data_IF_973745314640
#
_entry.id   IF_973745314640
#
_cell.length_a   1.000
_cell.length_b   1.000
_cell.length_c   1.000
_cell.angle_alpha   90.00
_cell.angle_beta   90.00
_cell.angle_gamma   90.00
#
_symmetry.space_group_name_H-M   'P 1'
#
loop_
_entity.id
_entity.type
_entity.pdbx_description
1 polymer ?
#
# COMPACT_ATOMS: atom_id res chain seq x y z
N UNK A 1 -0.44 -7.52 -21.56
CA UNK A 1 -1.15 -7.21 -20.07
C UNK A 1 0.11 -7.11 -19.04
N UNK A 2 0.18 -6.50 -18.70
CA UNK A 2 1.10 -6.07 -17.74
C UNK A 2 0.48 -7.14 -16.01
N UNK A 3 1.45 -7.71 -15.59
CA UNK A 3 1.51 -8.48 -14.29
C UNK A 3 1.67 -8.19 -13.58
N UNK A 4 0.97 -7.81 -12.55
CA UNK A 4 0.77 -7.59 -11.13
C UNK A 4 0.62 -8.45 -9.54
N UNK A 5 0.90 -7.81 -8.34
CA UNK A 5 0.56 -8.17 -7.30
C UNK A 5 0.27 -7.76 -6.21
N UNK A 6 -1.00 -7.85 -5.51
CA UNK A 6 -1.29 -6.97 -4.39
C UNK A 6 -0.47 -7.11 -3.43
N UNK A 7 -0.07 -5.76 -2.69
CA UNK A 7 1.14 -5.67 -1.80
C UNK A 7 0.29 -5.22 -0.62
N UNK A 8 0.05 -5.39 0.55
CA UNK A 8 -0.20 -5.27 1.71
C UNK A 8 0.82 -4.46 2.52
N UNK A 9 0.47 -3.05 2.76
CA UNK A 9 1.28 -2.50 3.73
C UNK A 9 0.08 -1.96 5.27
N UNK A 10 1.31 -1.68 5.76
CA UNK A 10 0.51 -1.27 7.37
C UNK A 10 1.03 0.26 7.48
N UNK A 11 -0.53 1.21 8.09
CA UNK A 11 -0.17 3.11 7.66
C UNK A 11 0.11 2.82 8.96
N UNK A 12 1.11 4.01 9.96
CA UNK A 12 1.17 4.21 10.74
C UNK A 12 1.14 5.83 10.93
N UNK A 13 -0.26 6.11 11.27
CA UNK A 13 -0.51 8.07 11.19
C UNK A 13 0.33 8.34 12.72
N UNK A 14 0.93 7.93 13.24
CA UNK A 14 1.43 8.65 14.47
C UNK A 14 2.74 8.97 14.69
N UNK A 15 3.67 7.90 13.58
CA UNK A 15 5.06 7.55 13.16
C UNK A 15 5.58 9.35 12.53
N UNK A 16 6.85 9.34 12.99
CA UNK A 16 7.61 10.38 11.91
C UNK A 16 8.04 8.93 10.91
N UNK A 17 8.06 9.89 9.73
CA UNK A 17 9.07 8.94 8.22
C UNK A 17 9.99 8.18 8.98
N UNK A 18 9.97 6.76 8.51
CA UNK A 18 9.06 5.80 7.70
C UNK A 18 7.80 5.47 8.35
N UNK A 19 6.79 5.73 7.77
CA UNK A 19 5.58 5.14 8.58
C UNK A 19 4.44 3.77 7.64
N UNK A 20 5.21 3.85 6.54
CA UNK A 20 4.35 2.96 6.04
C UNK A 20 5.50 1.47 5.53
N UNK A 21 4.77 0.47 5.68
CA UNK A 21 5.61 -0.77 6.17
C UNK A 21 5.18 -1.92 5.01
N UNK A 22 5.28 -2.69 4.72
CA UNK A 22 5.40 -3.44 3.77
C UNK A 22 4.75 -4.86 4.38
N UNK A 23 3.65 -5.56 4.25
CA UNK A 23 2.97 -6.68 4.94
C UNK A 23 3.58 -8.29 4.23
N UNK A 24 2.40 -8.40 3.55
CA UNK A 24 2.40 -8.97 2.56
C UNK A 24 2.27 -8.56 0.63
N UNK A 25 2.96 -9.81 0.09
CA UNK A 25 2.17 -9.90 -1.87
C UNK A 25 1.29 -10.95 -1.53
N UNK A 26 0.55 -10.63 -2.91
CA UNK A 26 -0.50 -11.81 -2.73
C UNK A 26 -0.71 -11.75 -4.71
N UNK A 27 -1.06 -13.37 -5.25
CA UNK A 27 -1.39 -12.80 -7.00
C UNK A 27 -2.69 -12.19 -7.01
N UNK A 28 -3.69 -12.93 -5.78
CA UNK A 28 -4.94 -11.92 -5.64
C UNK A 28 -5.30 -10.66 -5.03
N UNK A 29 -6.58 -10.03 -5.32
CA UNK A 29 -7.03 -8.83 -4.38
C UNK A 29 -7.48 -10.02 -3.44
N UNK A 30 -8.60 -11.16 -3.49
CA UNK A 30 -9.39 -12.08 -2.63
C UNK A 30 -8.32 -12.13 -1.39
N UNK A 31 -7.07 -12.66 -1.85
CA UNK A 31 -6.20 -13.63 -0.82
C UNK A 31 -5.58 -12.45 0.10
N UNK A 32 -5.45 -11.08 -0.75
CA UNK A 32 -5.10 -9.98 0.28
C UNK A 32 -5.77 -9.74 0.95
N UNK A 33 -6.88 -9.14 0.69
CA UNK A 33 -8.02 -9.19 1.47
C UNK A 33 -8.56 -9.88 2.76
N UNK A 34 -8.76 -10.90 2.34
CA UNK A 34 -8.38 -12.39 3.46
C UNK A 34 -7.36 -11.95 4.80
N UNK A 35 -6.30 -11.68 4.39
CA UNK A 35 -4.84 -11.47 5.06
C UNK A 35 -5.30 -10.20 5.80
N UNK A 36 -5.86 -9.42 4.89
CA UNK A 36 -6.39 -7.62 6.26
C UNK A 36 -7.14 -8.31 7.21
N UNK A 37 -8.27 -9.14 7.39
CA UNK A 37 -9.30 -9.40 7.89
C UNK A 37 -9.00 -10.15 9.12
N UNK A 38 -7.60 -10.76 9.21
CA UNK A 38 -7.04 -11.38 9.67
C UNK A 38 -6.03 -10.44 11.04
N UNK A 39 -5.73 -9.30 10.38
CA UNK A 39 -4.60 -8.52 11.14
C UNK A 39 -5.53 -7.57 12.34
N UNK A 40 -4.43 -7.46 12.92
CA UNK A 40 -4.92 -6.51 13.93
C UNK A 40 -5.65 -4.82 13.63
N UNK A 41 -6.98 -4.64 14.46
CA UNK A 41 -7.73 -3.44 14.00
C UNK A 41 -7.61 -2.29 14.44
N UNK A 42 -6.37 -1.95 15.54
CA UNK A 42 -5.81 -0.69 15.86
C UNK A 42 -4.74 -0.03 15.05
N UNK A 43 -4.97 -0.87 14.22
CA UNK A 43 -4.06 0.02 12.88
C UNK A 43 -4.85 0.10 11.48
N UNK A 44 -4.14 1.15 10.54
CA UNK A 44 -4.75 1.19 9.28
C UNK A 44 -4.23 0.36 8.22
N UNK A 45 -4.47 -0.02 7.20
CA UNK A 45 -3.98 -0.60 6.29
C UNK A 45 -4.21 -0.13 4.96
N UNK A 46 -3.12 -0.71 4.14
CA UNK A 46 -3.57 -0.14 2.36
C UNK A 46 -3.31 -1.10 1.29
N UNK A 47 -3.82 -1.58 0.27
CA UNK A 47 -3.70 -2.72 -0.58
C UNK A 47 -3.79 -1.76 -1.86
N UNK A 48 -2.39 -2.41 -2.14
CA UNK A 48 -1.38 -1.50 -3.60
C UNK A 48 -2.02 -2.73 -4.99
N UNK A 49 -2.57 -2.25 -5.59
CA UNK A 49 -2.43 -2.97 -6.93
C UNK A 49 -0.71 -2.73 -7.71
N UNK A 50 0.22 -3.65 -7.43
CA UNK A 50 1.48 -3.49 -7.71
C UNK A 50 2.10 -4.21 -9.59
N UNK A 51 2.25 -3.04 -10.24
CA UNK A 51 2.89 -3.98 -11.68
C UNK A 51 4.08 -4.06 -11.54
N UNK A 52 4.41 -5.49 -11.94
CA UNK A 52 6.20 -5.83 -12.07
C UNK A 52 6.64 -5.74 -13.01
N UNK A 53 8.06 -5.72 -12.71
CA UNK A 53 9.06 -5.13 -13.99
C UNK A 53 8.42 -3.84 -14.51
N UNK A 54 7.86 -3.39 -13.69
CA UNK A 54 7.80 -1.84 -14.06
C UNK A 54 8.20 -0.88 -13.12
N UNK A 55 9.00 0.60 -13.63
CA UNK A 55 9.32 1.47 -12.59
C UNK A 55 8.11 2.52 -12.37
N UNK A 56 7.68 2.98 -11.64
CA UNK A 56 6.42 3.97 -11.20
C UNK A 56 7.09 4.58 -10.56
N UNK A 57 8.04 5.38 -10.65
CA UNK A 57 8.74 6.55 -10.01
C UNK A 57 9.02 7.70 -10.70
N UNK A 58 7.94 9.21 -10.54
CA UNK A 58 8.22 10.21 -10.75
C UNK A 58 9.26 11.20 -10.04
N UNK A 59 9.76 11.59 -11.22
CA UNK A 59 10.57 13.07 -9.97
C UNK A 59 9.93 14.21 -10.41
N UNK A 60 9.68 14.69 -9.10
CA UNK A 60 8.93 16.10 -8.89
C UNK A 60 9.53 16.92 -8.51
N UNK A 61 9.60 17.79 -10.19
CA UNK A 61 10.52 19.22 -10.62
C UNK A 61 10.33 20.22 -9.66
N UNK A 62 8.92 20.26 -9.03
CA UNK A 62 8.84 20.96 -8.23
C UNK A 62 9.32 20.99 -6.57
N UNK A 63 9.57 19.89 -6.29
CA UNK A 63 9.98 19.93 -4.83
C UNK A 63 11.79 18.93 -5.02
N UNK A 64 12.29 18.41 -6.49
CA UNK A 64 12.86 17.62 -6.22
C UNK A 64 13.25 16.15 -5.51
N UNK A 65 11.78 15.71 -5.09
CA UNK A 65 12.08 14.80 -4.58
C UNK A 65 11.68 13.22 -5.48
N UNK A 66 12.24 12.51 -5.44
CA UNK A 66 11.50 11.10 -6.41
C UNK A 66 10.66 10.77 -5.41
N UNK A 67 9.47 10.32 -6.26
CA UNK A 67 8.14 9.76 -6.17
C UNK A 67 7.80 8.84 -6.65
N UNK A 68 6.38 8.01 -5.96
CA UNK A 68 5.99 7.20 -6.27
C UNK A 68 4.69 6.58 -6.35
N UNK A 69 4.17 5.71 -6.52
CA UNK A 69 2.67 5.01 -6.57
C UNK A 69 1.33 6.38 -6.59
N UNK A 70 1.62 7.47 -6.94
CA UNK A 70 0.71 8.62 -7.58
C UNK A 70 -0.82 7.01 -8.75
N UNK A 71 0.49 6.87 -9.27
CA UNK A 71 -0.54 5.71 -10.39
C UNK A 71 -1.19 4.88 -9.99
N UNK A 72 -0.66 4.21 -8.85
CA UNK A 72 -0.85 2.70 -8.42
C UNK A 72 -2.14 2.68 -7.86
N UNK A 73 -3.06 1.85 -8.36
CA UNK A 73 -4.95 1.86 -7.74
C UNK A 73 -4.55 1.52 -5.94
N UNK A 74 -4.88 2.11 -5.52
CA UNK A 74 -4.86 1.73 -4.23
C UNK A 74 -6.50 1.38 -3.23
N UNK A 75 -6.14 0.86 -2.09
CA UNK A 75 -7.57 0.84 -0.79
C UNK A 75 -7.28 1.09 0.29
N UNK A 76 -8.42 1.55 0.64
CA UNK A 76 -8.20 2.34 2.01
C UNK A 76 -8.48 1.30 3.22
N UNK A 77 -7.96 0.54 4.38
CA UNK A 77 -8.61 -0.26 5.37
C UNK A 77 -8.55 0.44 6.43
N UNK A 78 -9.87 1.56 6.68
CA UNK A 78 -9.43 1.98 8.13
C UNK A 78 -10.30 1.92 9.50
N UNK A 79 -9.24 0.66 9.93
CA UNK A 79 -9.87 0.24 11.24
C UNK A 79 -9.70 0.94 12.68
N UNK A 80 -9.16 1.73 12.39
CA UNK A 80 -8.68 2.54 13.56
C UNK A 80 -9.27 3.94 13.87
N UNK A 81 -10.35 4.17 13.20
CA UNK A 81 -11.31 5.07 13.21
C UNK A 81 -12.28 4.56 13.55
N UNK A 82 -12.58 3.46 13.77
CA UNK A 82 -14.43 2.69 13.84
C UNK A 82 -14.49 2.51 15.39
N UNK A 83 -13.26 3.00 15.84
CA UNK A 83 -13.35 3.04 18.07
C UNK A 83 -13.81 4.35 18.46
#
# INVERSE_FOLDING_TARGET
>A
MTEFVWGIFAVDASAHFPNFFPIGMYSTREEAVKEIDTLPRDHNYQLLRMPLNHNFAFYHKKTGKLAGMDSIHHEHFHFKDEG
#
